data_IF_253385185313
#
_entry.id   IF_253385185313
#
_cell.length_a   1.000
_cell.length_b   1.000
_cell.length_c   1.000
_cell.angle_alpha   90.00
_cell.angle_beta   90.00
_cell.angle_gamma   90.00
#
_symmetry.space_group_name_H-M   'P 1'
#
loop_
_entity.id
_entity.type
_entity.pdbx_description
1 polymer ?
#
# COMPACT_ATOMS: atom_id res chain seq x y z
N UNK A 1 10.10 3.45 -11.58
CA UNK A 1 8.57 2.27 -10.78
C UNK A 1 9.10 2.11 -9.20
N UNK A 2 7.75 1.84 -8.53
CA UNK A 2 7.99 1.33 -7.04
C UNK A 2 7.43 0.19 -7.11
N UNK A 3 7.86 -0.99 -6.80
CA UNK A 3 7.65 -2.59 -6.16
C UNK A 3 7.33 -2.43 -5.03
N UNK A 4 6.32 -2.66 -4.52
CA UNK A 4 5.76 -3.32 -3.07
C UNK A 4 5.32 -4.96 -3.44
N UNK A 5 6.76 -5.83 -2.11
CA UNK A 5 6.17 -6.93 -2.02
C UNK A 5 5.63 -7.41 -0.34
N UNK A 6 5.28 -8.47 -0.72
CA UNK A 6 4.52 -9.29 -0.01
C UNK A 6 3.94 -10.33 -0.41
N UNK A 7 3.64 -11.02 1.03
CA UNK A 7 2.80 -12.74 0.91
C UNK A 7 1.78 -12.56 0.28
N UNK A 8 0.95 -13.78 -0.09
CA UNK A 8 -0.53 -13.67 -0.57
C UNK A 8 -1.44 -13.65 0.86
N UNK A 9 -2.06 -13.01 1.04
CA UNK A 9 -3.46 -12.81 2.07
C UNK A 9 -2.68 -11.34 2.99
N UNK A 10 -1.35 -11.12 2.96
CA UNK A 10 -0.94 -10.29 3.52
C UNK A 10 -1.63 -8.58 2.99
N UNK A 11 -2.75 -8.48 2.85
CA UNK A 11 -3.27 -7.14 2.52
C UNK A 11 -2.50 -5.91 2.06
N UNK A 12 -2.02 -6.63 0.82
CA UNK A 12 -1.02 -5.21 0.43
C UNK A 12 -1.75 -4.34 -0.26
N UNK A 13 -3.03 -4.73 -0.89
CA UNK A 13 -4.27 -3.79 -1.67
C UNK A 13 -4.51 -2.80 0.00
N UNK A 14 -4.91 -3.25 0.76
CA UNK A 14 -5.34 -2.60 2.12
C UNK A 14 -4.21 -1.79 2.44
N UNK A 15 -2.84 -1.79 2.23
CA UNK A 15 -1.90 -0.77 2.88
C UNK A 15 -1.68 -0.03 1.67
N UNK A 16 -1.43 -0.46 0.68
CA UNK A 16 -1.26 0.49 -0.56
C UNK A 16 -2.37 1.55 -0.86
N UNK A 17 -3.67 1.35 -1.18
CA UNK A 17 -4.52 2.55 -0.96
C UNK A 17 -4.18 3.39 0.39
N UNK A 18 -4.31 3.41 1.37
CA UNK A 18 -4.52 4.55 2.12
C UNK A 18 -2.53 5.25 1.96
N UNK A 19 -1.93 4.18 2.05
CA UNK A 19 -0.91 4.82 2.03
C UNK A 19 -0.06 5.19 1.03
N UNK A 20 -0.72 5.25 -0.48
CA UNK A 20 0.12 5.22 -2.10
C UNK A 20 -1.15 5.95 -2.43
N UNK A 21 -2.00 5.39 -2.77
CA UNK A 21 -3.25 5.99 -3.90
C UNK A 21 -4.18 7.37 -3.45
N UNK A 22 -4.64 6.82 -1.63
CA UNK A 22 -5.24 8.15 -1.01
C UNK A 22 -4.34 10.09 -0.97
N UNK A 23 -3.09 9.59 -0.50
CA UNK A 23 -2.62 10.73 -0.95
C UNK A 23 -2.20 11.16 -1.92
N UNK A 24 -1.83 10.72 -3.06
CA UNK A 24 -2.15 11.35 -4.35
C UNK A 24 -3.33 11.80 -4.71
N UNK A 25 -4.17 10.98 -4.53
CA UNK A 25 -6.00 11.35 -4.92
C UNK A 25 -6.33 12.89 -4.44
N UNK A 26 -5.74 12.80 -2.91
CA UNK A 26 -6.23 13.96 -1.82
C UNK A 26 -4.77 15.08 -2.52
N UNK A 27 -4.09 15.05 -2.73
CA UNK A 27 -2.80 15.85 -3.16
C UNK A 27 -3.64 17.22 -3.75
N UNK A 28 -3.66 18.45 -3.07
CA UNK A 28 -3.58 19.48 -3.78
C UNK A 28 -3.11 20.71 -4.07
N UNK A 29 -3.00 21.33 -5.72
CA UNK A 29 -2.24 22.60 -5.85
C UNK A 29 -2.53 23.49 -4.97
N UNK A 30 -1.61 24.51 -5.24
CA UNK A 30 -1.45 25.78 -4.79
C UNK A 30 -2.82 26.86 -4.27
N UNK A 31 -3.93 26.70 -5.24
CA UNK A 31 -5.47 26.79 -5.41
C UNK A 31 -5.87 25.77 -4.49
N UNK A 32 -5.64 24.77 -4.00
CA UNK A 32 -6.55 23.71 -3.43
C UNK A 32 -7.04 22.95 -4.35
N UNK A 33 -6.71 22.62 -5.77
CA UNK A 33 -7.50 21.69 -6.55
C UNK A 33 -6.68 20.36 -6.91
N UNK A 34 -7.38 19.30 -6.88
CA UNK A 34 -6.90 18.08 -6.87
C UNK A 34 -7.03 17.74 -8.44
N UNK A 35 -5.43 17.87 -8.95
CA UNK A 35 -5.37 16.99 -10.22
C UNK A 35 -5.23 15.49 -10.78
N UNK A 36 -4.54 14.79 -9.51
CA UNK A 36 -4.06 13.63 -9.98
C UNK A 36 -4.72 12.68 -10.04
N UNK A 37 -4.45 11.75 -11.47
CA UNK A 37 -5.36 10.69 -11.52
C UNK A 37 -4.93 9.44 -11.36
N UNK A 38 -5.56 8.35 -11.28
CA UNK A 38 -4.87 7.29 -11.24
C UNK A 38 -5.34 5.93 -11.99
N UNK A 39 -4.94 5.16 -13.29
CA UNK A 39 -4.90 4.15 -13.49
C UNK A 39 -5.04 2.89 -12.66
N UNK A 40 -5.64 2.23 -12.46
CA UNK A 40 -5.52 0.59 -11.31
C UNK A 40 -6.14 -0.56 -12.27
N UNK A 41 -4.50 -1.05 -12.51
CA UNK A 41 -5.17 -2.67 -13.26
C UNK A 41 -4.63 -3.72 -12.39
N UNK A 42 -6.04 -4.29 -12.35
CA UNK A 42 -5.62 -5.49 -11.13
C UNK A 42 -6.07 -6.81 -11.81
N UNK A 43 -5.74 -7.81 -11.22
CA UNK A 43 -5.92 -9.32 -11.99
C UNK A 43 -6.71 -10.24 -10.26
N UNK A 44 -6.50 -9.62 -9.33
CA UNK A 44 -6.82 -10.63 -7.87
C UNK A 44 -8.62 -9.69 -7.45
N UNK A 45 -8.56 -8.57 -7.36
CA UNK A 45 -9.46 -8.28 -6.94
C UNK A 45 -10.54 -7.48 -7.76
N UNK A 46 -11.71 -7.72 -7.87
CA UNK A 46 -12.86 -6.81 -8.55
C UNK A 46 -13.07 -5.63 -8.22
N UNK A 47 -13.81 -5.00 -8.92
CA UNK A 47 -14.08 -3.00 -8.77
C UNK A 47 -15.09 -2.99 -7.67
N UNK A 48 -15.74 -4.06 -7.17
CA UNK A 48 -16.24 -3.56 -6.12
C UNK A 48 -15.72 -3.52 -4.47
N UNK A 49 -14.96 -4.62 -4.70
CA UNK A 49 -13.95 -4.91 -3.87
C UNK A 49 -12.63 -3.88 -3.03
N UNK A 50 -12.22 -3.31 -4.10
CA UNK A 50 -11.53 -2.68 -4.55
C UNK A 50 -12.17 -1.25 -3.86
N UNK A 51 -13.03 -1.11 -4.57
CA UNK A 51 -13.79 0.37 -4.14
C UNK A 51 -13.97 0.15 -2.85
N UNK A 52 -14.52 -0.84 -1.79
CA UNK A 52 -14.86 -1.10 -0.85
C UNK A 52 -13.53 -0.83 0.16
N UNK A 53 -12.41 -0.97 -0.31
CA UNK A 53 -11.08 -1.17 0.45
C UNK A 53 -10.46 0.67 0.44
N UNK A 54 -10.90 1.38 -0.68
CA UNK A 54 -11.16 2.71 -1.13
C UNK A 54 -11.68 3.38 -0.13
N UNK A 55 -12.85 3.35 -0.15
CA UNK A 55 -14.02 4.09 0.65
C UNK A 55 -13.63 3.53 2.48
N UNK A 56 -13.41 2.84 3.03
CA UNK A 56 -12.55 2.06 3.86
C UNK A 56 -11.27 3.03 4.69
N UNK A 57 -10.69 3.04 3.51
CA UNK A 57 -9.00 3.71 3.76
C UNK A 57 -9.69 5.67 3.53
N UNK A 58 -10.82 5.66 2.90
CA UNK A 58 -11.12 7.20 2.88
C UNK A 58 -11.21 7.54 4.19
N UNK A 59 -12.23 6.64 5.10
CA UNK A 59 -12.62 7.31 6.28
C UNK A 59 -11.35 7.14 6.98
N UNK A 60 -10.56 6.47 6.86
CA UNK A 60 -9.50 6.55 7.95
C UNK A 60 -8.35 7.86 7.87
N UNK A 61 -7.84 7.70 6.38
CA UNK A 61 -7.12 8.99 6.09
C UNK A 61 -7.72 9.82 6.10
N UNK A 62 -8.85 10.15 5.29
CA UNK A 62 -9.44 11.35 5.08
C UNK A 62 -10.08 11.74 6.07
N UNK A 63 -11.25 11.43 6.88
CA UNK A 63 -12.72 11.70 7.41
C UNK A 63 -11.55 12.11 9.33
N UNK A 64 -11.22 11.46 9.60
CA UNK A 64 -10.26 11.23 10.93
C UNK A 64 -9.35 11.64 10.93
N UNK A 65 -8.27 12.67 9.88
CA UNK A 65 -6.98 13.32 9.94
C UNK A 65 -7.54 14.83 10.15
N UNK A 66 -8.79 15.42 10.33
CA UNK A 66 -9.04 16.52 10.31
C UNK A 66 -9.23 17.09 11.97
N UNK A 67 -9.43 15.74 12.45
CA UNK A 67 -9.81 15.59 13.86
C UNK A 67 -8.87 15.93 14.91
N UNK A 68 -7.79 15.61 14.53
CA UNK A 68 -6.24 15.82 15.22
C UNK A 68 -6.15 17.68 15.29
N UNK A 69 -6.90 18.32 14.50
CA UNK A 69 -7.46 19.93 14.89
C UNK A 69 -7.80 20.61 16.05
N UNK A 70 -9.29 19.95 15.55
CA UNK A 70 -10.33 20.30 16.15
C UNK A 70 -11.03 19.78 17.34
N UNK A 71 -10.83 19.92 18.29
CA UNK A 71 -12.08 19.08 19.82
C UNK A 71 -12.42 17.79 20.00
N UNK A 72 -11.83 17.54 21.11
CA UNK A 72 -12.11 16.25 22.24
C UNK A 72 -13.85 16.08 21.70
N UNK A 73 -14.47 16.34 21.13
CA UNK A 73 -15.62 15.73 21.31
C UNK A 73 -16.05 15.08 20.01
N UNK A 74 -15.51 14.77 18.76
CA UNK A 74 -15.84 13.83 18.08
C UNK A 74 -15.82 12.80 17.80
N UNK A 75 -16.44 11.55 18.20
CA UNK A 75 -16.37 10.14 17.65
C UNK A 75 -15.69 10.09 16.73
N UNK A 76 -15.04 9.30 16.42
CA UNK A 76 -13.85 8.28 15.67
C UNK A 76 -14.98 7.80 14.53
N UNK A 77 -15.20 8.24 13.37
CA UNK A 77 -16.32 7.42 12.80
C UNK A 77 -15.38 6.35 12.06
N UNK A 78 -16.04 5.03 11.88
CA UNK A 78 -15.31 4.07 11.43
C UNK A 78 -16.47 3.04 10.67
N UNK A 79 -16.04 2.60 9.52
CA UNK A 79 -16.93 1.61 9.21
C UNK A 79 -16.19 -0.09 9.30
N UNK A 80 -16.84 -1.50 9.69
CA UNK A 80 -16.12 -2.53 9.88
C UNK A 80 -16.54 -3.30 8.35
N UNK A 81 -15.30 -3.58 7.72
CA UNK A 81 -15.34 -4.34 6.50
C UNK A 81 -16.24 -5.63 6.73
N UNK A 82 -16.06 -6.00 8.08
CA UNK A 82 -16.97 -7.34 8.54
C UNK A 82 -18.82 -7.00 8.71
N UNK A 83 -19.17 -5.84 9.07
CA UNK A 83 -20.34 -5.61 8.86
C UNK A 83 -21.10 -4.78 7.10
N UNK A 84 -19.49 -4.44 7.04
CA UNK A 84 -20.33 -4.26 5.25
C UNK A 84 -20.68 -5.95 4.22
N UNK A 85 -19.92 -6.83 4.78
CA UNK A 85 -20.12 -8.12 4.32
C UNK A 85 -20.96 -9.26 4.80
N UNK A 86 -21.64 -8.59 6.03
CA UNK A 86 -22.49 -9.69 6.96
C UNK A 86 -23.97 -9.07 6.88
N UNK A 87 -23.97 -7.83 6.36
CA UNK A 87 -24.94 -6.82 5.81
C UNK A 87 -25.72 -6.54 7.33
N UNK A 88 -24.70 -5.86 8.39
CA UNK A 88 -24.92 -5.88 9.98
C UNK A 88 -24.37 -4.43 10.34
N UNK A 89 -24.22 -3.10 9.52
CA UNK A 89 -24.28 -2.01 9.51
C UNK A 89 -24.94 -1.18 10.57
N UNK A 90 -24.52 -0.60 11.63
CA UNK A 90 -24.89 0.06 12.41
C UNK A 90 -25.58 1.67 11.72
N UNK A 91 -26.36 2.36 12.46
CA UNK A 91 -26.63 3.69 12.03
C UNK A 91 -26.00 4.82 11.46
N UNK A 92 -24.63 4.49 12.66
CA UNK A 92 -23.80 5.53 12.61
C UNK A 92 -23.18 5.30 11.48
N UNK A 93 -22.68 3.98 11.19
CA UNK A 93 -21.78 3.23 9.80
C UNK A 93 -22.22 3.41 8.56
N UNK A 94 -24.10 3.47 8.22
CA UNK A 94 -24.74 3.60 7.55
C UNK A 94 -24.52 5.11 6.87
N UNK A 95 -24.46 6.31 8.05
CA UNK A 95 -24.20 7.61 7.82
C UNK A 95 -23.11 7.99 7.44
N UNK A 96 -22.18 7.26 7.93
CA UNK A 96 -20.61 7.50 7.48
C UNK A 96 -20.28 7.13 6.04
N UNK A 97 -21.09 5.92 5.40
CA UNK A 97 -21.22 5.66 4.08
C UNK A 97 -21.75 6.58 3.46
N UNK A 98 -22.59 7.48 3.79
CA UNK A 98 -23.15 8.59 2.72
C UNK A 98 -22.30 9.51 2.25
N UNK A 99 -21.29 9.78 3.29
CA UNK A 99 -19.75 10.86 3.30
C UNK A 99 -18.85 10.19 2.15
N UNK A 100 -18.88 8.94 2.14
CA UNK A 100 -18.21 7.41 1.97
C UNK A 100 -18.91 7.92 0.43
N UNK A 101 -19.70 7.61 -0.28
CA UNK A 101 -20.52 7.12 -1.53
C UNK A 101 -20.27 8.71 -2.00
N UNK A 102 -20.55 9.89 -1.62
CA UNK A 102 -20.23 11.39 -1.85
C UNK A 102 -18.80 11.57 -2.60
N UNK A 103 -17.91 10.99 -1.45
CA UNK A 103 -16.50 11.48 -1.96
C UNK A 103 -16.06 10.58 -3.58
N UNK A 104 -16.31 9.26 -3.36
CA UNK A 104 -16.45 8.00 -4.42
C UNK A 104 -17.07 9.10 -6.15
N UNK A 105 -18.59 9.37 -5.71
CA UNK A 105 -19.46 10.05 -6.51
C UNK A 105 -19.21 11.41 -7.10
N UNK A 106 -18.14 12.45 -5.98
CA UNK A 106 -18.34 13.58 -6.48
C UNK A 106 -16.32 13.65 -6.93
N UNK A 107 -15.73 13.26 -5.84
CA UNK A 107 -13.86 13.63 -5.74
C UNK A 107 -13.27 12.06 -7.01
N UNK A 108 -13.69 10.91 -6.86
CA UNK A 108 -12.95 10.17 -7.74
C UNK A 108 -13.65 9.85 -8.85
N UNK A 109 -14.42 10.33 -9.31
CA UNK A 109 -15.36 10.57 -10.60
C UNK A 109 -14.39 11.52 -11.92
N UNK A 110 -13.94 9.89 -12.84
CA UNK A 110 -12.93 10.44 -14.12
C UNK A 110 -11.25 10.91 -13.89
N UNK A 111 -11.68 10.91 -11.98
CA UNK A 111 -9.64 10.65 -11.61
C UNK A 111 -9.18 9.63 -10.98
N UNK A 112 -10.28 8.31 -10.64
CA UNK A 112 -9.74 6.77 -10.78
C UNK A 112 -10.38 6.23 -12.00
N UNK A 113 -9.52 5.05 -12.84
CA UNK A 113 -9.79 4.23 -13.59
C UNK A 113 -9.46 3.16 -13.17
N UNK A 114 -10.63 1.88 -13.03
CA UNK A 114 -10.14 0.89 -12.86
C UNK A 114 -10.12 -0.19 -14.25
N UNK A 115 -9.12 -1.08 -14.53
CA UNK A 115 -9.17 -2.20 -15.36
C UNK A 115 -8.92 -3.82 -14.47
N UNK A 116 -10.21 -4.53 -14.73
CA UNK A 116 -9.70 -5.63 -14.37
C UNK A 116 -9.46 -6.74 -15.54
N UNK A 117 -8.37 -7.26 -14.80
CA UNK A 117 -7.32 -7.91 -15.69
C UNK A 117 -7.40 -9.78 -15.66
N UNK A 118 -8.00 -10.20 -16.06
CA UNK A 118 -7.77 -12.19 -15.17
C UNK A 118 -6.83 -12.70 -15.07
N UNK A 119 -5.83 -12.06 -16.34
CA UNK A 119 -4.45 -12.67 -16.91
C UNK A 119 -3.82 -10.87 -17.61
N UNK A 120 -2.67 -10.94 -16.77
CA UNK A 120 -1.24 -9.75 -17.47
C UNK A 120 -1.29 -9.98 -18.88
N UNK A 121 -1.30 -9.81 -19.69
CA UNK A 121 -0.85 -9.93 -21.03
C UNK A 121 -0.16 -8.55 -21.36
N UNK A 122 1.37 -8.27 -21.29
CA UNK A 122 2.16 -7.06 -21.71
C UNK A 122 1.56 -6.38 -22.65
N UNK A 123 1.26 -6.36 -23.68
CA UNK A 123 0.50 -5.77 -24.57
C UNK A 123 -0.45 -5.33 -24.65
N UNK A 124 -1.46 -5.79 -23.97
CA UNK A 124 -2.60 -5.31 -23.82
C UNK A 124 -2.14 -4.54 -22.58
N UNK A 125 -1.44 -4.49 -21.61
CA UNK A 125 -0.91 -3.50 -20.02
C UNK A 125 -0.54 -2.53 -20.85
N UNK A 126 0.12 -2.09 -21.89
CA UNK A 126 0.98 -1.31 -22.83
C UNK A 126 0.31 -0.68 -23.49
N UNK A 127 -0.70 -0.47 -23.92
CA UNK A 127 -2.00 -0.28 -24.67
C UNK A 127 -2.71 0.55 -23.38
N UNK A 128 -3.24 -0.15 -22.56
CA UNK A 128 -4.22 0.80 -21.64
C UNK A 128 -3.44 1.89 -20.90
N UNK A 129 -1.75 1.39 -20.78
CA UNK A 129 -0.96 2.68 -20.13
C UNK A 129 -0.75 3.75 -21.35
N UNK A 130 -0.49 3.60 -22.51
CA UNK A 130 -0.59 4.60 -23.21
C UNK A 130 -1.92 5.36 -23.40
N UNK A 131 -2.85 4.81 -23.36
CA UNK A 131 -4.31 5.32 -23.94
C UNK A 131 -4.54 5.70 -22.48
N UNK A 132 -4.02 5.88 -21.64
CA UNK A 132 -4.87 6.42 -20.31
C UNK A 132 -3.86 7.58 -20.06
N UNK A 133 -2.20 7.16 -20.21
CA UNK A 133 -1.00 8.42 -20.17
C UNK A 133 -1.44 9.85 -21.13
N UNK A 134 -2.37 9.50 -22.05
CA UNK A 134 -2.88 10.60 -22.93
C UNK A 134 -3.92 11.09 -22.39
N UNK A 135 -4.66 10.53 -21.40
CA UNK A 135 -6.03 11.36 -20.83
C UNK A 135 -5.48 11.71 -19.50
N UNK A 136 -4.16 11.78 -19.14
CA UNK A 136 -4.11 12.76 -18.29
C UNK A 136 -3.37 11.76 -16.65
N UNK A 137 -3.65 10.10 -16.76
CA UNK A 137 -3.54 9.22 -15.81
C UNK A 137 -2.05 9.14 -15.88
N UNK A 138 -1.58 9.60 -14.98
CA UNK A 138 0.27 9.82 -14.78
C UNK A 138 0.56 8.56 -13.71
N UNK A 139 -0.39 8.43 -12.54
CA UNK A 139 0.16 7.00 -11.61
C UNK A 139 -0.53 6.19 -11.78
N UNK A 140 -0.13 5.01 -12.15
CA UNK A 140 -0.41 3.72 -12.28
C UNK A 140 -0.76 2.69 -10.88
N UNK A 141 -1.46 2.37 -10.34
CA UNK A 141 -1.47 1.00 -9.82
C UNK A 141 -2.00 -0.73 -10.24
N UNK A 142 -0.56 -1.19 -10.36
CA UNK A 142 -1.04 -2.86 -10.41
C UNK A 142 -0.97 -3.93 -9.74
N UNK A 143 -2.07 -4.65 -9.60
CA UNK A 143 -2.33 -5.36 -7.81
C UNK A 143 -2.89 -6.77 -8.68
N UNK A 144 -2.07 -7.79 -8.87
CA UNK A 144 -0.97 -8.13 -8.89
C UNK A 144 0.29 -8.68 -9.78
N UNK A 145 1.47 -8.47 -9.44
CA UNK A 145 2.66 -9.16 -10.89
C UNK A 145 2.66 -10.32 -10.07
N UNK A 146 2.31 -10.93 -11.05
CA UNK A 146 2.68 -12.55 -10.42
C UNK A 146 2.29 -13.52 -11.81
N UNK A 147 3.79 -14.53 -11.77
CA UNK A 147 3.51 -15.54 -13.11
C UNK A 147 2.33 -16.11 -12.66
N UNK A 148 1.61 -17.09 -13.14
CA UNK A 148 0.54 -17.77 -13.38
C UNK A 148 0.54 -19.07 -13.65
N UNK A 149 1.99 -19.67 -14.23
CA UNK A 149 2.85 -20.71 -14.14
C UNK A 149 4.02 -20.90 -13.89
N UNK A 150 4.84 -22.31 -13.44
CA UNK A 150 6.38 -22.91 -13.68
C UNK A 150 6.63 -22.19 -14.97
N UNK A 151 7.56 -21.15 -15.86
CA UNK A 151 8.41 -20.83 -16.58
C UNK A 151 8.08 -20.10 -17.14
N UNK A 152 6.92 -19.45 -16.60
CA UNK A 152 6.38 -17.84 -17.21
C UNK A 152 7.71 -16.52 -16.52
N UNK A 153 8.98 -17.15 -16.27
CA UNK A 153 10.11 -15.81 -15.45
C UNK A 153 10.66 -14.89 -16.71
N UNK A 154 9.92 -15.86 -18.35
CA UNK A 154 10.21 -14.68 -19.41
C UNK A 154 9.25 -13.50 -19.75
N UNK A 155 8.15 -13.94 -19.43
CA UNK A 155 6.59 -12.73 -19.08
C UNK A 155 6.94 -12.12 -18.22
N UNK A 156 7.33 -12.49 -16.79
CA UNK A 156 7.50 -11.10 -15.80
C UNK A 156 8.74 -10.36 -16.26
N UNK A 157 9.74 -10.62 -16.72
CA UNK A 157 10.91 -10.01 -17.18
C UNK A 157 10.43 -8.69 -18.16
N UNK A 158 9.87 -9.39 -19.48
CA UNK A 158 9.44 -8.94 -20.12
C UNK A 158 8.17 -7.58 -19.81
N UNK A 159 7.91 -8.04 -19.03
CA UNK A 159 6.29 -7.04 -18.44
C UNK A 159 7.22 -5.92 -17.59
N UNK A 160 8.10 -5.99 -17.14
CA UNK A 160 9.08 -5.34 -16.19
C UNK A 160 10.00 -4.60 -16.86
N UNK A 161 10.53 -4.81 -17.83
CA UNK A 161 11.03 -3.92 -18.69
C UNK A 161 10.63 -3.61 -19.25
N UNK A 162 9.04 -3.62 -19.78
CA UNK A 162 7.78 -2.87 -20.84
C UNK A 162 7.56 -1.75 -19.84
N UNK A 163 7.17 -2.56 -18.56
CA UNK A 163 6.73 -1.45 -17.28
C UNK A 163 7.83 0.20 -17.38
N UNK A 164 9.27 -0.22 -17.18
CA UNK A 164 10.31 0.29 -17.56
C UNK A 164 9.99 1.30 -18.35
N UNK A 165 10.71 0.70 -19.39
CA UNK A 165 10.23 1.53 -20.45
C UNK A 165 9.08 2.53 -21.07
N UNK A 166 8.45 2.47 -20.83
CA UNK A 166 6.57 3.06 -21.16
C UNK A 166 6.47 4.10 -19.71
N UNK A 167 6.80 3.41 -18.40
CA UNK A 167 7.07 4.62 -17.77
C UNK A 167 8.03 5.97 -17.83
N UNK A 168 9.03 5.79 -18.22
CA UNK A 168 10.42 6.48 -18.29
C UNK A 168 9.62 7.45 -20.02
N UNK A 169 9.17 7.09 -20.93
CA UNK A 169 8.89 7.60 -22.14
C UNK A 169 7.59 8.24 -22.05
N UNK A 170 6.70 7.94 -21.36
CA UNK A 170 5.91 8.87 -20.73
C UNK A 170 5.17 9.81 -19.62
N UNK A 171 6.55 9.70 -18.50
CA UNK A 171 6.41 9.90 -17.45
C UNK A 171 5.15 9.48 -16.33
N UNK A 172 5.22 8.24 -16.33
CA UNK A 172 4.44 7.53 -15.46
C UNK A 172 5.13 7.09 -14.37
N UNK A 173 3.96 7.01 -12.54
CA UNK A 173 4.33 7.12 -11.88
C UNK A 173 4.01 5.30 -11.23
N UNK A 174 4.72 4.60 -11.69
CA UNK A 174 3.96 3.07 -11.50
C UNK A 174 4.17 2.53 -10.23
N UNK A 175 3.19 2.46 -9.17
CA UNK A 175 3.37 1.31 -7.94
C UNK A 175 3.12 -0.25 -8.52
N UNK A 176 3.97 -1.26 -8.10
CA UNK A 176 3.66 -2.71 -8.76
C UNK A 176 3.81 -3.79 -7.49
N UNK A 177 2.37 -4.57 -7.08
CA UNK A 177 2.97 -5.35 -5.89
C UNK A 177 3.09 -6.86 -6.37
N UNK A 178 3.90 -7.38 -6.23
CA UNK A 178 4.46 -8.43 -6.23
C UNK A 178 4.44 -9.84 -5.12
N UNK A 179 4.26 -10.88 -5.39
CA UNK A 179 4.24 -12.14 -4.78
C UNK A 179 5.45 -12.33 -3.70
N UNK A 180 5.65 -12.45 -2.69
CA UNK A 180 6.96 -12.99 -2.02
C UNK A 180 6.51 -14.53 -1.94
N UNK A 181 8.02 -15.19 -2.62
CA UNK A 181 8.35 -16.43 -2.29
C UNK A 181 7.54 -17.25 -1.15
N UNK A 182 6.67 -18.30 -1.18
CA UNK A 182 6.14 -19.23 -0.02
C UNK A 182 7.36 -19.79 1.34
N UNK A 183 8.55 -20.38 0.41
CA UNK A 183 9.74 -20.87 1.06
C UNK A 183 10.57 -19.39 1.65
N UNK A 184 10.33 -18.61 1.66
CA UNK A 184 10.68 -17.28 2.09
C UNK A 184 9.86 -17.03 3.36
N UNK A 185 8.56 -17.74 4.07
CA UNK A 185 7.81 -17.44 4.69
C UNK A 185 8.39 -17.95 6.06
N UNK A 186 8.32 -17.10 6.83
CA UNK A 186 9.25 -16.73 8.09
C UNK A 186 10.65 -16.80 8.49
N UNK A 187 11.01 -15.73 7.57
CA UNK A 187 11.78 -14.97 7.37
C UNK A 187 11.52 -13.84 8.35
N UNK A 188 12.64 -13.32 9.20
CA UNK A 188 12.87 -12.01 9.88
C UNK A 188 12.68 -10.78 9.13
N UNK A 189 14.13 -10.92 8.60
CA UNK A 189 14.53 -9.93 7.09
C UNK A 189 13.93 -10.07 5.81
N UNK A 190 13.47 -9.23 5.17
CA UNK A 190 12.53 -8.84 4.29
C UNK A 190 13.67 -8.11 2.90
N UNK A 191 14.16 -8.95 2.01
CA UNK A 191 14.64 -8.42 1.06
C UNK A 191 14.39 -8.40 -0.53
N UNK A 192 15.20 -8.23 -1.47
CA UNK A 192 14.65 -8.66 -2.82
C UNK A 192 14.84 -10.04 -2.91
N UNK A 193 15.86 -11.03 -1.95
CA UNK A 193 15.76 -12.58 -2.37
C UNK A 193 14.48 -13.32 -2.07
N UNK A 194 13.42 -12.55 -1.15
CA UNK A 194 12.17 -12.77 -0.77
C UNK A 194 11.37 -13.06 -1.95
N UNK A 195 11.98 -12.19 -3.05
CA UNK A 195 10.88 -12.07 -4.62
C UNK A 195 10.76 -13.35 -5.26
N UNK A 196 9.19 -13.75 -5.09
CA UNK A 196 9.06 -15.79 -6.14
C UNK A 196 10.27 -15.80 -7.43
N UNK A 197 9.84 -14.58 -8.01
CA UNK A 197 9.69 -15.14 -9.55
C UNK A 197 10.69 -14.02 -9.94
N UNK A 198 11.44 -12.65 -9.63
CA UNK A 198 11.29 -11.79 -10.67
C UNK A 198 12.65 -10.51 -9.82
N UNK A 199 13.58 -11.80 -10.35
CA UNK A 199 14.82 -10.27 -10.01
C UNK A 199 14.62 -9.12 -11.14
N UNK A 200 14.11 -9.39 -12.36
CA UNK A 200 14.13 -8.42 -12.63
C UNK A 200 13.26 -7.11 -12.33
N UNK A 201 12.53 -7.56 -12.36
CA UNK A 201 11.29 -6.11 -10.91
C UNK A 201 12.03 -5.46 -9.97
N UNK A 202 13.05 -5.90 -9.82
CA UNK A 202 13.93 -5.77 -8.59
C UNK A 202 15.06 -4.94 -9.63
N UNK A 203 15.90 -4.78 -10.38
CA UNK A 203 16.93 -4.18 -11.04
C UNK A 203 16.06 -3.02 -11.86
N UNK A 204 15.36 -3.17 -12.63
CA UNK A 204 14.30 -2.10 -13.14
C UNK A 204 13.53 -0.58 -12.09
N UNK A 205 13.31 -1.37 -10.41
CA UNK A 205 12.73 -0.84 -9.71
C UNK A 205 13.17 -0.07 -9.13
N UNK A 206 12.98 1.65 -8.75
CA UNK A 206 13.48 2.63 -7.99
C UNK A 206 13.67 2.44 -6.39
N UNK A 207 12.69 1.84 -5.91
CA UNK A 207 12.09 1.54 -5.04
C UNK A 207 11.35 0.44 -4.65
N UNK A 208 12.23 -0.39 -3.66
CA UNK A 208 11.77 -1.58 -3.40
C UNK A 208 11.31 -1.87 -1.89
N UNK A 209 9.66 -2.30 -1.63
CA UNK A 209 9.37 -2.02 -0.31
C UNK A 209 8.92 -3.71 -0.18
N UNK A 210 9.02 -3.92 0.93
CA UNK A 210 8.29 -5.48 1.67
C UNK A 210 7.90 -5.03 2.71
N UNK A 211 6.69 -6.02 2.94
CA UNK A 211 5.72 -6.10 4.37
C UNK A 211 5.57 -7.19 4.50
N UNK A 212 5.86 -7.79 6.02
CA UNK A 212 5.34 -8.55 6.92
C UNK A 212 4.54 -8.23 7.79
N UNK A 213 4.01 -9.64 8.46
CA UNK A 213 3.45 -9.66 9.95
C UNK A 213 4.58 -9.62 10.82
N UNK A 214 3.64 -9.18 12.00
CA UNK A 214 5.35 -9.00 13.05
C UNK A 214 4.78 -9.39 14.48
N UNK A 215 4.87 -10.76 15.22
CA UNK A 215 4.51 -10.80 16.67
C UNK A 215 4.98 -9.78 17.60
N UNK A 216 4.05 -9.65 18.59
CA UNK A 216 4.26 -9.23 19.87
C UNK A 216 5.74 -8.96 20.38
N UNK A 217 6.06 -10.75 20.74
CA UNK A 217 6.94 -11.32 21.26
C UNK A 217 8.39 -10.59 20.01
N UNK A 218 8.37 -10.44 18.72
CA UNK A 218 9.28 -10.34 18.24
C UNK A 218 9.53 -8.55 18.52
N UNK A 219 8.61 -7.73 18.36
CA UNK A 219 8.79 -6.53 18.84
C UNK A 219 9.58 -6.34 19.97
N UNK A 220 9.33 -6.96 20.69
CA UNK A 220 9.87 -6.74 22.42
C UNK A 220 11.31 -6.85 22.33
N UNK A 221 11.64 -7.84 21.62
CA UNK A 221 12.93 -7.62 20.93
C UNK A 221 14.06 -7.42 20.45
N UNK A 222 13.03 -5.67 19.78
CA UNK A 222 13.93 -5.29 19.13
C UNK A 222 14.02 -3.17 19.71
N UNK A 223 14.53 -2.64 19.22
CA UNK A 223 14.36 -1.25 19.39
C UNK A 223 13.74 -0.40 18.35
N UNK A 224 12.83 -0.04 18.93
CA UNK A 224 12.06 1.23 18.30
C UNK A 224 12.09 3.16 18.49
N UNK A 225 12.23 3.30 17.66
CA UNK A 225 12.42 4.52 17.57
C UNK A 225 11.61 5.45 16.96
N UNK A 226 11.42 6.71 17.14
CA UNK A 226 10.57 7.57 16.29
C UNK A 226 11.23 9.14 16.42
N UNK A 227 11.52 9.84 14.92
CA UNK A 227 11.91 11.24 15.40
C UNK A 227 10.79 12.24 15.75
N UNK A 228 10.84 12.77 17.11
CA UNK A 228 10.87 13.91 17.53
C UNK A 228 11.17 15.48 16.64
N UNK A 229 10.24 16.00 15.67
CA UNK A 229 10.66 16.97 15.11
C UNK A 229 10.77 18.08 15.86
N UNK A 230 9.73 18.09 17.39
CA UNK A 230 9.70 19.41 18.16
C UNK A 230 11.11 19.48 19.03
N UNK A 231 11.93 18.37 18.76
CA UNK A 231 13.27 18.01 19.65
C UNK A 231 14.56 18.03 18.88
N UNK A 232 14.32 17.85 17.24
CA UNK A 232 14.95 17.37 16.27
C UNK A 232 15.93 15.85 16.54
N UNK A 233 15.45 15.26 17.31
CA UNK A 233 16.00 14.06 17.60
C UNK A 233 15.11 12.62 17.66
N UNK A 234 16.00 11.45 17.86
CA UNK A 234 15.07 10.45 17.90
C UNK A 234 14.60 9.93 18.87
N UNK A 235 13.62 9.67 19.47
CA UNK A 235 13.02 9.15 20.97
C UNK A 235 13.13 7.97 20.81
N UNK A 236 12.96 7.05 22.04
CA UNK A 236 12.56 5.42 22.35
C UNK A 236 11.29 5.62 22.62
N UNK A 237 10.69 4.57 21.85
CA UNK A 237 8.93 4.61 22.06
C UNK A 237 8.74 3.00 21.98
N UNK A 238 9.29 1.97 22.17
CA UNK A 238 9.70 0.87 22.84
C UNK A 238 8.60 0.74 24.06
N UNK A 239 8.72 0.95 24.86
CA UNK A 239 7.87 1.34 26.35
C UNK A 239 5.97 1.43 25.90
N UNK A 240 5.84 2.14 25.15
CA UNK A 240 4.57 2.46 24.73
C UNK A 240 3.95 1.49 22.98
N UNK A 241 4.45 0.81 23.05
CA UNK A 241 4.20 -0.74 22.09
C UNK A 241 3.16 -1.18 23.27
N UNK A 242 1.91 -1.46 22.71
CA UNK A 242 0.88 -2.61 23.22
C UNK A 242 0.69 -3.14 22.73
N UNK A 243 -0.02 -4.66 23.69
CA UNK A 243 -0.35 -5.47 22.96
C UNK A 243 -1.50 -4.93 21.83
N UNK A 244 -1.71 -5.90 20.59
CA UNK A 244 -2.38 -5.29 19.45
C UNK A 244 -3.78 -5.80 20.39
N UNK A 245 -4.79 -4.99 20.17
CA UNK A 245 -6.36 -4.66 20.36
C UNK A 245 -7.09 -5.62 18.86
N UNK A 246 -8.30 -6.57 19.32
CA UNK A 246 -9.56 -7.17 18.20
C UNK A 246 -8.78 -6.62 17.35
N UNK A 247 -8.86 -7.41 15.90
CA UNK A 247 -8.31 -6.97 15.05
C UNK A 247 -7.35 -6.43 14.16
N UNK A 248 -6.32 -5.66 15.27
CA UNK A 248 -5.37 -4.95 15.30
C UNK A 248 -3.91 -5.77 14.97
N UNK A 249 -2.75 -5.68 14.12
CA UNK A 249 -1.84 -6.44 14.17
C UNK A 249 -0.56 -5.39 13.85
N UNK A 250 0.14 -6.30 14.03
CA UNK A 250 1.96 -5.08 14.10
C UNK A 250 2.57 -5.71 12.60
N UNK A 251 3.12 -4.52 11.59
CA UNK A 251 3.70 -5.01 10.41
C UNK A 251 4.97 -4.15 10.62
N UNK A 252 6.05 -5.09 10.05
CA UNK A 252 7.26 -4.37 9.10
C UNK A 252 7.55 -4.17 7.97
N UNK A 253 7.45 -2.86 7.76
CA UNK A 253 8.16 -2.57 6.09
C UNK A 253 9.26 -2.26 6.26
N UNK A 254 9.88 -2.93 5.19
CA UNK A 254 11.22 -3.12 4.57
C UNK A 254 11.43 -2.25 3.51
N UNK A 255 12.51 -1.45 3.79
CA UNK A 255 12.59 -0.69 2.53
C UNK A 255 13.91 -0.92 2.23
N UNK A 256 13.58 -1.94 0.97
CA UNK A 256 14.53 -2.49 0.50
C UNK A 256 16.45 -1.93 -0.72
N UNK A 257 15.45 -1.23 -1.45
CA UNK A 257 16.25 -0.48 -2.26
C UNK A 257 15.58 1.30 -2.46
N UNK A 258 16.06 1.94 -2.37
CA UNK A 258 15.60 3.37 -2.33
C UNK A 258 16.53 4.52 -3.03
N UNK A 259 16.50 4.50 -4.34
CA UNK A 259 17.74 5.49 -5.67
C UNK A 259 17.50 6.86 -4.68
N UNK A 260 15.89 7.10 -4.23
CA UNK A 260 16.24 8.65 -4.15
C UNK A 260 16.66 9.10 -2.70
N UNK A 261 16.71 8.22 -1.71
CA UNK A 261 16.56 8.31 -0.05
C UNK A 261 17.60 7.05 0.30
N UNK A 262 17.21 7.20 1.54
CA UNK A 262 17.53 6.02 2.77
C UNK A 262 17.22 4.70 2.53
N UNK A 263 18.05 3.73 1.87
CA UNK A 263 17.95 2.29 1.71
C UNK A 263 17.56 2.00 3.32
N UNK A 264 17.69 0.47 2.96
CA UNK A 264 17.93 -0.65 4.56
C UNK A 264 17.17 -0.24 5.90
N UNK A 265 16.20 0.80 5.53
CA UNK A 265 15.61 1.09 6.88
C UNK A 265 13.95 0.25 7.18
N UNK A 266 13.67 0.38 8.15
CA UNK A 266 12.71 -0.94 8.69
C UNK A 266 11.39 -0.14 9.57
N UNK A 267 10.63 0.21 9.17
CA UNK A 267 9.09 0.82 9.65
C UNK A 267 8.16 -0.08 10.30
N UNK A 268 8.20 0.17 11.72
CA UNK A 268 6.69 -0.38 12.43
C UNK A 268 5.62 0.08 12.50
N UNK A 269 4.52 -0.92 11.85
CA UNK A 269 3.14 -0.35 11.95
C UNK A 269 2.29 -0.91 12.90
N UNK A 270 1.25 0.34 13.61
CA UNK A 270 -0.09 -0.77 13.75
C UNK A 270 -1.02 -0.58 12.94
N UNK A 271 -1.96 -1.97 12.41
CA UNK A 271 -2.86 -1.56 11.56
C UNK A 271 -4.11 -2.53 12.17
N UNK A 272 -4.92 -1.79 12.10
CA UNK A 272 -6.83 -2.24 11.55
C UNK A 272 -6.92 -2.62 10.41
N UNK A 273 -7.09 -3.94 9.70
CA UNK A 273 -7.42 -4.66 8.52
C UNK A 273 -8.93 -4.21 8.40
N UNK A 274 -9.88 -4.76 9.14
CA UNK A 274 -11.00 -4.51 9.58
C UNK A 274 -11.60 -3.15 9.50
N UNK A 275 -10.70 -1.99 9.08
CA UNK A 275 -11.09 -0.57 9.16
C UNK A 275 -10.11 -0.09 8.16
N UNK A 276 -9.00 -0.82 7.72
CA UNK A 276 -8.32 -0.64 6.50
C UNK A 276 -7.40 0.80 7.21
N UNK A 277 -6.98 0.78 8.48
CA UNK A 277 -6.24 1.82 8.98
C UNK A 277 -4.56 1.29 8.82
N UNK A 278 -3.66 2.39 9.39
CA UNK A 278 -2.26 2.01 9.64
C UNK A 278 -1.70 2.96 10.18
N UNK A 279 -1.27 3.42 11.15
CA UNK A 279 -0.21 3.89 12.10
C UNK A 279 1.09 3.70 12.16
N UNK A 280 2.02 4.76 11.22
CA UNK A 280 3.49 4.20 11.88
C UNK A 280 3.87 4.91 13.15
N UNK A 281 4.47 3.59 14.05
CA UNK A 281 4.90 3.82 14.92
C UNK A 281 6.39 4.14 15.61
N UNK A 282 7.15 3.82 14.46
CA UNK A 282 8.44 4.38 14.37
C UNK A 282 9.50 3.27 13.59
N UNK A 283 10.82 3.86 13.46
CA UNK A 283 11.93 3.01 13.24
C UNK A 283 12.52 1.89 13.64
N UNK A 284 12.60 0.97 13.08
CA UNK A 284 13.36 -0.45 13.66
C UNK A 284 14.64 -0.72 13.62
N UNK A 285 14.93 -0.54 14.75
CA UNK A 285 16.62 -1.28 13.99
C UNK A 285 16.77 -2.46 15.00
N UNK A 286 18.19 -3.42 15.20
CA UNK A 286 18.15 -4.95 15.58
C UNK A 286 17.79 -6.14 15.00
N UNK A 287 17.24 -5.97 13.70
CA UNK A 287 17.10 -6.90 12.54
C UNK A 287 18.28 -6.60 11.40
N UNK A 288 19.26 -8.14 11.55
CA UNK A 288 20.21 -8.10 10.30
C UNK A 288 19.72 -9.24 9.46
N UNK A 289 19.87 -8.81 8.42
CA UNK A 289 20.38 -9.67 7.29
C UNK A 289 20.78 -11.11 7.42
N UNK A 290 20.25 -12.39 8.17
CA UNK A 290 21.04 -13.48 8.32
C UNK A 290 21.08 -14.03 7.10
N UNK A 291 22.01 -13.78 6.73
CA UNK A 291 22.08 -14.59 5.34
C UNK A 291 22.21 -16.04 5.46
N UNK A 292 21.03 -16.17 4.98
CA UNK A 292 20.43 -17.69 4.98
C UNK A 292 21.62 -18.68 5.13
N UNK A 293 21.31 -19.11 6.55
CA UNK A 293 22.37 -20.67 6.50
C UNK A 293 21.08 -21.66 6.46
#
# INVERSE_FOLDING_TARGET
MTEFGAYSGTWKTSYCVPMFLLPILNAEDEEGKKHEKILIIANEQNKEVFMTIMGLAYISFVLNRHRNEFSYETKNRYVSRKHINENMLTDEEKETLIDVKEYIKEDLKNRVQFIFMPSFDPKEIEMYLLKYSRMGYKNVFIDTMKAETKGEYHLMSNLSQMLDRVSKENNLRILATVQLALHTYGRKYLDHTCIAEAKSIVEVAEVSLYFREVEISEIRSLSVQKFDYSQNKYIDVQSKIEDPKYNEKYMLLFIGKNRHGKDKKIILYRSNFDKVWFTEIGEVSGLSYDGGK
#
